data_IF_861531953372
#
_entry.id   IF_861531953372
#
_cell.length_a   1.000
_cell.length_b   1.000
_cell.length_c   1.000
_cell.angle_alpha   90.00
_cell.angle_beta   90.00
_cell.angle_gamma   90.00
#
_symmetry.space_group_name_H-M   'P 1'
#
loop_
_entity.id
_entity.type
_entity.pdbx_description
1 polymer ?
#
# COMPACT_ATOMS: atom_id res chain seq x y z
N UNK A 1 4.09 4.41 15.81
CA UNK A 1 3.01 5.77 15.75
C UNK A 1 1.67 4.51 15.59
N UNK A 2 0.70 5.60 16.46
CA UNK A 2 -0.66 4.67 16.14
C UNK A 2 -1.33 5.15 15.22
N UNK A 3 -2.51 4.45 14.72
CA UNK A 3 -3.26 4.38 13.39
C UNK A 3 -3.94 5.61 13.50
N UNK A 4 -4.42 6.38 14.62
CA UNK A 4 -4.82 7.29 14.90
C UNK A 4 -4.09 8.50 14.50
N UNK A 5 -3.23 8.36 15.30
CA UNK A 5 -1.99 9.55 15.01
C UNK A 5 -1.54 9.80 13.34
N UNK A 6 -1.29 8.46 13.08
CA UNK A 6 -0.95 8.35 11.57
C UNK A 6 -2.31 9.06 10.89
N UNK A 7 -3.25 9.03 10.75
CA UNK A 7 -4.51 9.27 10.24
C UNK A 7 -4.64 11.19 10.28
N UNK A 8 -4.17 11.19 11.44
CA UNK A 8 -4.11 12.89 11.69
C UNK A 8 -3.01 13.36 10.93
N UNK A 9 -1.97 12.82 10.47
CA UNK A 9 -0.65 13.40 9.49
C UNK A 9 -0.84 13.67 8.52
N UNK A 10 -1.81 12.71 8.06
CA UNK A 10 -2.21 12.19 6.62
C UNK A 10 -3.34 13.45 5.84
N UNK A 11 -4.47 13.42 7.43
CA UNK A 11 -5.43 14.76 7.43
C UNK A 11 -5.03 16.09 6.93
N UNK A 12 -3.17 15.95 7.96
CA UNK A 12 -2.57 17.70 8.02
C UNK A 12 -2.25 18.15 6.38
N UNK A 13 -2.10 17.14 6.01
CA UNK A 13 -2.00 16.93 4.70
C UNK A 13 -0.28 16.37 4.47
N UNK A 14 0.10 15.55 5.44
CA UNK A 14 1.59 14.88 5.13
C UNK A 14 1.32 13.95 4.00
N UNK A 15 2.27 13.63 2.85
CA UNK A 15 1.79 12.36 2.35
C UNK A 15 3.45 11.67 2.28
N UNK A 16 3.67 10.55 3.00
CA UNK A 16 4.91 9.59 3.25
C UNK A 16 5.04 8.76 1.85
N UNK A 17 5.57 8.98 1.10
CA UNK A 17 5.92 8.07 0.48
C UNK A 17 6.21 6.80 0.53
N UNK A 18 6.33 6.16 1.80
CA UNK A 18 5.93 4.67 2.19
C UNK A 18 5.49 4.46 3.20
N UNK A 19 4.71 3.23 3.40
CA UNK A 19 4.16 3.42 4.87
C UNK A 19 4.03 1.90 5.14
N UNK A 20 4.52 1.31 6.18
CA UNK A 20 4.51 -0.10 6.54
C UNK A 20 3.43 0.26 7.61
N UNK A 21 2.32 -0.57 7.25
CA UNK A 21 1.50 -1.31 8.61
C UNK A 21 1.80 -2.30 9.42
N UNK A 22 1.74 -2.22 10.35
CA UNK A 22 1.52 -3.67 11.18
C UNK A 22 0.67 -4.24 12.25
N UNK A 23 0.47 -5.05 12.29
CA UNK A 23 -0.38 -5.57 13.77
C UNK A 23 -1.19 -5.88 13.47
N UNK A 24 -1.99 -7.28 14.17
CA UNK A 24 -2.69 -8.19 13.66
C UNK A 24 -4.77 -7.83 13.87
N UNK A 25 -4.89 -6.69 13.96
CA UNK A 25 -6.04 -5.85 14.20
C UNK A 25 -6.26 -5.80 12.66
N UNK A 26 -7.48 -6.41 11.78
CA UNK A 26 -7.95 -6.03 10.97
C UNK A 26 -8.42 -4.44 10.89
N UNK A 27 -9.22 -4.12 11.58
CA UNK A 27 -9.79 -3.08 11.49
C UNK A 27 -9.41 -1.95 11.74
N UNK A 28 -7.92 -2.10 12.43
CA UNK A 28 -6.79 -0.47 12.25
C UNK A 28 -6.27 -0.69 10.88
N UNK A 29 -6.31 -2.06 10.51
CA UNK A 29 -4.95 -1.73 9.14
C UNK A 29 -5.86 -1.26 8.00
N UNK A 30 -7.44 -1.71 7.79
CA UNK A 30 -8.30 -1.15 6.80
C UNK A 30 -8.73 0.41 6.97
N UNK A 31 -8.55 0.93 8.19
CA UNK A 31 -8.89 2.04 8.44
C UNK A 31 -7.32 3.14 8.30
N UNK A 32 -5.79 2.11 8.23
CA UNK A 32 -4.80 3.30 7.84
C UNK A 32 -5.03 2.96 6.51
N UNK A 33 -5.24 2.04 5.87
CA UNK A 33 -5.56 1.78 4.28
C UNK A 33 -6.64 2.51 3.72
N UNK A 34 -7.58 2.75 4.29
CA UNK A 34 -8.35 3.63 3.45
C UNK A 34 -8.28 5.24 3.54
N UNK A 35 -7.67 5.67 4.52
CA UNK A 35 -7.49 6.89 5.36
C UNK A 35 -5.98 7.64 4.42
N UNK A 36 -4.96 6.10 3.68
CA UNK A 36 -4.53 6.71 2.50
C UNK A 36 -5.06 7.01 0.71
N UNK A 37 -5.88 5.87 0.68
CA UNK A 37 -6.47 5.83 -0.29
C UNK A 37 -6.90 7.15 -0.47
N UNK A 38 -8.32 7.64 0.17
CA UNK A 38 -8.89 8.66 0.37
C UNK A 38 -7.91 9.94 0.15
N UNK A 39 -6.60 10.05 -0.22
CA UNK A 39 -5.69 11.12 -0.58
C UNK A 39 -5.60 11.49 -1.70
N UNK A 40 -6.11 10.00 -2.43
CA UNK A 40 -6.63 10.46 -3.95
C UNK A 40 -7.86 10.41 -4.08
N UNK A 41 -8.23 11.93 -5.20
CA UNK A 41 -9.88 12.11 -5.17
C UNK A 41 -9.89 11.05 -6.21
N UNK A 42 -11.43 10.77 -5.75
CA UNK A 42 -12.59 9.95 -6.30
C UNK A 42 -12.70 8.92 -7.84
N UNK A 43 -12.38 10.42 -8.47
CA UNK A 43 -12.69 10.10 -9.68
C UNK A 43 -11.19 9.70 -10.74
N UNK A 44 -10.18 9.90 -10.17
CA UNK A 44 -8.45 9.68 -10.48
C UNK A 44 -7.76 8.59 -9.28
N UNK A 45 -8.59 7.60 -8.43
CA UNK A 45 -8.86 6.21 -7.96
C UNK A 45 -8.42 5.27 -8.79
N UNK A 46 -9.43 5.33 -10.03
CA UNK A 46 -9.72 3.85 -10.61
C UNK A 46 -8.10 3.84 -11.78
N UNK A 47 -7.95 5.10 -11.96
CA UNK A 47 -6.23 4.84 -12.72
C UNK A 47 -5.32 4.79 -11.54
N UNK A 48 -5.28 5.22 -10.53
CA UNK A 48 -4.04 5.89 -9.42
C UNK A 48 -3.94 4.42 -8.50
N UNK A 49 -4.86 3.72 -8.39
CA UNK A 49 -4.61 2.93 -7.05
C UNK A 49 -4.51 1.17 -7.77
N UNK A 50 -3.30 0.65 -7.09
CA UNK A 50 -2.88 -0.58 -7.47
C UNK A 50 -3.08 -0.96 -6.42
N UNK A 51 -3.60 -2.43 -6.44
CA UNK A 51 -2.73 -3.60 -5.28
C UNK A 51 -2.81 -4.92 -5.73
N UNK A 52 -1.57 -5.53 -4.97
CA UNK A 52 -0.91 -6.32 -5.32
C UNK A 52 -0.94 -7.76 -4.16
N UNK A 53 -1.54 -8.35 -3.74
CA UNK A 53 -1.16 -9.53 -3.05
C UNK A 53 0.43 -10.54 -3.40
N UNK A 54 0.92 -10.72 -2.35
CA UNK A 54 2.59 -11.14 -2.75
C UNK A 54 2.30 -12.29 -2.63
N UNK A 55 1.17 -13.30 -2.26
CA UNK A 55 1.12 -14.46 -2.57
C UNK A 55 1.15 -15.17 -4.04
N UNK A 56 0.28 -14.20 -4.98
CA UNK A 56 -0.32 -14.57 -6.09
C UNK A 56 1.02 -13.56 -7.20
N UNK A 57 1.73 -12.36 -6.90
CA UNK A 57 2.52 -11.46 -7.45
C UNK A 57 3.53 -11.35 -6.82
N UNK A 58 4.82 -11.61 -8.04
CA UNK A 58 6.13 -11.13 -7.54
C UNK A 58 6.00 -9.53 -7.21
N UNK A 59 6.83 -9.06 -6.34
CA UNK A 59 6.62 -7.67 -5.86
C UNK A 59 7.44 -6.58 -6.90
N UNK A 60 8.17 -7.33 -7.81
CA UNK A 60 8.65 -6.44 -8.96
C UNK A 60 7.67 -5.64 -9.67
N UNK A 61 6.33 -6.65 -9.66
CA UNK A 61 5.18 -5.95 -10.63
C UNK A 61 4.44 -4.72 -9.63
N UNK A 62 4.47 -4.90 -8.12
CA UNK A 62 4.22 -3.94 -8.09
C UNK A 62 5.25 -2.25 -7.74
N UNK A 63 6.26 -2.39 -7.91
CA UNK A 63 7.58 -1.86 -8.18
C UNK A 63 7.33 -1.16 -9.25
N UNK A 64 7.14 -1.74 -10.24
CA UNK A 64 6.79 -1.33 -11.77
C UNK A 64 6.21 -0.39 -12.00
N UNK A 65 4.63 -0.66 -11.04
CA UNK A 65 3.74 0.44 -10.95
C UNK A 65 4.06 1.68 -10.17
N UNK A 66 4.77 0.80 -8.87
CA UNK A 66 4.52 2.43 -7.67
C UNK A 66 5.65 3.76 -8.89
N UNK A 67 6.53 2.67 -9.87
CA UNK A 67 7.63 4.10 -10.18
C UNK A 67 7.15 4.74 -12.01
N UNK A 68 5.65 3.74 -11.46
CA UNK A 68 5.31 4.56 -13.35
C UNK A 68 4.77 6.05 -12.82
N UNK A 69 4.27 6.86 -13.86
CA UNK A 69 3.73 8.15 -13.85
C UNK A 69 2.04 8.28 -13.29
N UNK A 70 1.90 8.62 -12.63
CA UNK A 70 0.11 9.12 -12.11
C UNK A 70 -0.57 9.35 -13.22
N UNK A 71 -1.57 8.76 -13.30
CA UNK A 71 -2.70 9.48 -14.80
C UNK A 71 -3.90 10.36 -15.07
N UNK A 72 -3.75 11.63 -15.17
CA UNK A 72 -4.25 12.65 -14.78
C UNK A 72 -4.32 13.35 -13.35
N UNK A 73 -3.73 13.15 -12.47
CA UNK A 73 -3.65 13.14 -11.25
C UNK A 73 -1.53 13.55 -10.58
N UNK A 74 -1.67 13.72 -9.40
CA UNK A 74 -0.17 13.74 -8.58
C UNK A 74 0.67 12.81 -8.34
N UNK A 75 -0.52 11.91 -7.98
CA UNK A 75 0.05 10.64 -6.89
C UNK A 75 -0.81 9.53 -7.47
N UNK A 76 0.19 8.27 -7.49
CA UNK A 76 0.07 7.16 -7.64
C UNK A 76 0.14 6.14 -6.38
N UNK A 77 -1.02 5.45 -5.67
CA UNK A 77 -0.99 4.93 -4.53
C UNK A 77 -1.01 3.15 -4.79
N UNK A 78 0.14 2.33 -4.65
CA UNK A 78 0.37 0.90 -4.53
C UNK A 78 0.21 0.29 -3.38
N UNK A 79 -0.36 -0.78 -3.19
CA UNK A 79 -0.71 -1.20 -2.32
C UNK A 79 -0.13 -2.54 -2.10
N UNK A 80 0.44 -3.26 -1.59
CA UNK A 80 1.28 -4.65 -1.40
C UNK A 80 0.32 -5.02 -0.33
N UNK A 81 -0.30 -6.28 -0.60
CA UNK A 81 -0.97 -6.96 0.60
C UNK A 81 0.13 -8.17 0.92
N UNK A 82 0.03 -8.77 2.20
CA UNK A 82 0.91 -9.93 2.52
C UNK A 82 1.64 -10.18 1.98
N UNK A 83 3.53 -9.13 2.33
CA UNK A 83 4.63 -8.93 2.15
C UNK A 83 5.18 -9.83 3.01
N UNK A 84 4.95 -11.55 2.73
CA UNK A 84 5.61 -12.50 4.01
C UNK A 84 7.23 -12.44 3.94
N UNK A 85 7.77 -11.95 2.37
CA UNK A 85 9.31 -12.10 2.57
C UNK A 85 9.70 -10.60 3.67
N UNK A 86 8.86 -10.07 4.23
CA UNK A 86 9.02 -9.31 5.12
C UNK A 86 9.48 -9.94 6.75
N UNK A 87 8.83 -11.21 6.78
CA UNK A 87 8.57 -12.23 7.77
C UNK A 87 10.03 -12.79 7.48
N UNK A 88 10.46 -13.79 8.76
CA UNK A 88 11.42 -15.61 8.57
C UNK A 88 10.37 -16.43 8.39
N UNK A 89 9.13 -16.62 8.03
CA UNK A 89 8.25 -17.43 7.78
C UNK A 89 8.53 -18.02 6.23
N UNK A 90 9.21 -19.64 6.38
CA UNK A 90 9.64 -20.44 5.21
C UNK A 90 8.09 -20.24 4.39
N UNK A 91 7.69 -19.65 3.17
CA UNK A 91 6.78 -20.12 2.40
C UNK A 91 7.36 -20.81 1.59
N UNK A 92 5.94 -21.87 1.05
CA UNK A 92 5.97 -23.16 0.88
C UNK A 92 5.89 -22.30 -1.20
N UNK A 93 5.41 -21.01 -1.20
CA UNK A 93 5.36 -20.86 -2.40
C UNK A 93 6.15 -20.53 -3.63
N UNK A 94 5.96 -20.73 -4.50
CA UNK A 94 6.76 -20.71 -6.07
C UNK A 94 7.14 -19.42 -6.63
N UNK A 95 6.79 -18.23 -5.87
CA UNK A 95 6.31 -16.78 -6.66
C UNK A 95 7.92 -16.69 -6.15
N UNK A 96 8.15 -16.48 -6.90
CA UNK A 96 9.74 -14.87 -6.68
C UNK A 96 9.53 -13.79 -6.39
N UNK A 97 10.30 -13.29 -5.82
CA UNK A 97 10.40 -12.07 -5.69
C UNK A 97 11.46 -11.25 -5.40
N UNK A 98 12.73 -11.98 -6.11
CA UNK A 98 13.87 -11.55 -6.09
C UNK A 98 14.17 -10.85 -7.82
#
# INVERSE_FOLDING_TARGET
MQVRDFIKHLKNGERPPLTLILGEESALRQQAQHAIASMIPEDQQVMNFGRYDMQQTPVGAALNDATSMPFFGDYREVVIDDPYFLTGEKNADKIDHD
#
